data_IF_698666164787
#
_entry.id   IF_698666164787
#
_cell.length_a   1.000
_cell.length_b   1.000
_cell.length_c   1.000
_cell.angle_alpha   90.00
_cell.angle_beta   90.00
_cell.angle_gamma   90.00
#
_symmetry.space_group_name_H-M   'P 1'
#
loop_
_entity.id
_entity.type
_entity.pdbx_description
1 polymer ?
#
# COMPACT_ATOMS: atom_id res chain seq x y z
N UNK A 1 -12.42 36.23 -77.95
CA UNK A 1 -13.01 35.22 -77.73
C UNK A 1 -12.31 34.60 -76.18
N UNK A 2 -12.71 35.13 -74.97
CA UNK A 2 -11.75 34.66 -73.60
C UNK A 2 -12.46 33.83 -72.94
N UNK A 3 -12.29 32.41 -72.45
CA UNK A 3 -13.00 31.76 -71.65
C UNK A 3 -12.55 31.25 -70.13
N UNK A 4 -13.15 31.81 -69.13
CA UNK A 4 -12.74 32.20 -67.91
C UNK A 4 -13.19 30.78 -67.61
N UNK A 5 -12.33 30.21 -67.02
CA UNK A 5 -12.35 28.76 -66.18
C UNK A 5 -12.52 29.24 -64.38
N UNK A 6 -13.40 28.97 -63.65
CA UNK A 6 -13.55 28.93 -62.39
C UNK A 6 -12.69 27.52 -61.80
N UNK A 7 -11.65 28.09 -61.33
CA UNK A 7 -11.70 26.71 -60.26
C UNK A 7 -11.90 26.60 -58.83
N UNK A 8 -12.66 25.42 -58.62
CA UNK A 8 -13.13 25.64 -57.56
C UNK A 8 -12.48 24.62 -56.43
N UNK A 9 -11.76 25.05 -55.38
CA UNK A 9 -10.90 24.61 -54.80
C UNK A 9 -11.84 23.22 -53.60
N UNK A 10 -11.50 22.43 -52.91
CA UNK A 10 -12.01 21.46 -52.32
C UNK A 10 -11.67 21.86 -50.51
N UNK A 11 -12.84 22.04 -49.87
CA UNK A 11 -12.40 22.65 -48.53
C UNK A 11 -12.07 21.30 -47.95
N UNK A 12 -10.99 21.77 -47.46
CA UNK A 12 -10.60 20.35 -46.45
C UNK A 12 -10.81 19.93 -45.33
N UNK A 13 -11.90 19.57 -45.28
CA UNK A 13 -12.40 19.14 -43.56
C UNK A 13 -11.28 18.26 -43.00
N UNK A 14 -11.42 19.10 -41.98
CA UNK A 14 -10.33 18.58 -40.69
C UNK A 14 -11.08 17.48 -40.18
N UNK A 15 -10.99 16.11 -40.03
CA UNK A 15 -11.93 15.53 -39.26
C UNK A 15 -10.30 15.43 -38.38
N UNK A 16 -11.35 15.44 -37.27
CA UNK A 16 -10.70 15.04 -35.96
C UNK A 16 -10.89 13.49 -35.85
N UNK A 17 -9.81 13.13 -35.98
CA UNK A 17 -9.64 11.35 -35.68
C UNK A 17 -9.83 11.61 -33.83
N UNK A 18 -11.10 11.26 -33.28
CA UNK A 18 -11.53 10.51 -32.31
C UNK A 18 -10.78 9.20 -31.88
N UNK A 19 -9.02 9.26 -30.76
CA UNK A 19 -8.91 7.20 -30.88
C UNK A 19 -9.96 6.68 -30.35
N UNK A 20 -10.05 5.35 -31.19
CA UNK A 20 -10.55 4.34 -30.47
C UNK A 20 -10.25 4.09 -28.63
N UNK A 21 -11.51 4.40 -28.20
CA UNK A 21 -11.55 3.88 -26.53
C UNK A 21 -11.54 2.60 -26.91
N UNK A 22 -10.36 1.52 -26.81
CA UNK A 22 -10.39 0.30 -26.24
C UNK A 22 -10.80 -0.13 -25.48
N UNK A 23 -12.15 -0.39 -25.40
CA UNK A 23 -13.05 -1.68 -24.44
C UNK A 23 -12.42 -2.26 -24.49
N UNK A 24 -11.64 -2.65 -24.08
CA UNK A 24 -11.11 -4.39 -22.97
C UNK A 24 -12.30 -4.80 -22.37
N UNK A 25 -13.12 -5.59 -23.07
CA UNK A 25 -13.81 -6.41 -21.97
C UNK A 25 -13.67 -7.33 -21.31
N UNK A 26 -13.03 -7.21 -20.17
CA UNK A 26 -12.72 -8.39 -19.20
C UNK A 26 -13.63 -8.00 -17.99
N UNK A 27 -14.44 -9.33 -17.70
CA UNK A 27 -15.40 -9.23 -16.70
C UNK A 27 -14.83 -9.52 -15.77
N UNK A 28 -13.56 -8.40 -15.29
CA UNK A 28 -12.85 -7.96 -14.02
C UNK A 28 -13.47 -6.98 -13.59
N UNK A 29 -14.34 -7.32 -12.46
CA UNK A 29 -14.50 -5.62 -11.81
C UNK A 29 -13.43 -5.46 -11.18
N UNK A 30 -12.87 -4.12 -11.64
CA UNK A 30 -11.74 -3.78 -11.05
C UNK A 30 -11.97 -3.03 -9.86
N UNK A 31 -10.97 -3.82 -8.94
CA UNK A 31 -11.26 -3.09 -7.34
C UNK A 31 -10.03 -2.30 -7.25
N UNK A 32 -10.39 -1.24 -7.26
CA UNK A 32 -10.25 0.20 -6.94
C UNK A 32 -9.28 0.48 -5.66
N UNK A 33 -8.11 0.07 -5.19
CA UNK A 33 -7.50 0.45 -4.48
C UNK A 33 -7.17 2.09 -4.24
N UNK A 34 -6.99 1.93 -2.16
CA UNK A 34 -6.68 3.60 -2.12
C UNK A 34 -5.79 3.68 -1.23
N UNK A 35 -4.71 4.59 -1.66
CA UNK A 35 -3.14 4.24 -1.20
C UNK A 35 -3.28 5.46 0.09
N UNK A 36 -2.79 4.86 1.05
CA UNK A 36 -2.40 6.10 1.63
C UNK A 36 -1.66 6.86 1.82
N UNK A 37 -1.40 8.07 2.40
CA UNK A 37 -0.08 8.71 2.60
C UNK A 37 0.88 7.85 3.39
N UNK A 38 2.29 8.32 3.34
CA UNK A 38 3.26 7.60 4.11
C UNK A 38 3.74 8.44 5.09
N UNK A 39 3.36 7.75 6.55
CA UNK A 39 3.38 8.54 7.88
C UNK A 39 4.36 8.05 8.76
N UNK A 40 5.39 8.74 9.06
CA UNK A 40 6.44 8.08 10.38
C UNK A 40 5.47 8.59 11.77
N UNK A 41 5.57 7.51 12.55
CA UNK A 41 5.40 7.62 14.31
C UNK A 41 6.33 6.64 15.04
N UNK A 42 6.46 7.30 16.13
CA UNK A 42 7.60 6.45 17.04
C UNK A 42 6.65 5.92 18.29
N UNK A 43 6.57 4.80 18.75
CA UNK A 43 6.47 4.35 20.00
C UNK A 43 7.35 3.93 21.00
N UNK A 44 6.77 4.14 22.19
CA UNK A 44 7.75 2.98 23.45
C UNK A 44 7.52 1.77 23.17
N UNK A 45 8.53 1.02 22.78
CA UNK A 45 8.11 -0.36 22.57
C UNK A 45 8.97 -1.03 23.72
N UNK A 46 8.15 -2.63 24.54
CA UNK A 46 8.59 -2.93 25.57
C UNK A 46 9.02 -4.16 24.82
N UNK A 47 10.42 -4.58 24.90
CA UNK A 47 11.56 -5.23 24.79
C UNK A 47 11.47 -6.49 26.03
N UNK A 48 11.31 -7.38 26.41
CA UNK A 48 11.82 -8.24 26.98
C UNK A 48 13.10 -9.18 26.63
N UNK A 49 14.67 -8.70 26.95
CA UNK A 49 15.46 -9.15 26.67
C UNK A 49 16.26 -9.31 28.27
N UNK A 50 16.42 -10.10 28.63
CA UNK A 50 17.05 -10.52 29.99
C UNK A 50 17.03 -10.12 31.00
N UNK A 51 16.23 -9.83 31.60
CA UNK A 51 15.69 -8.89 33.01
C UNK A 51 15.76 -7.61 33.31
N UNK A 52 16.04 -6.75 32.12
CA UNK A 52 15.93 -5.42 32.06
C UNK A 52 14.68 -5.07 31.02
N UNK A 53 13.94 -4.44 31.94
CA UNK A 53 12.79 -4.02 30.72
C UNK A 53 13.12 -2.68 30.67
N UNK A 54 13.89 -2.60 29.25
CA UNK A 54 14.37 -1.33 28.70
C UNK A 54 13.45 -0.86 27.56
N UNK A 55 12.14 0.18 28.23
CA UNK A 55 11.71 0.87 26.86
C UNK A 55 12.46 1.22 26.40
N UNK A 56 12.46 0.48 24.58
CA UNK A 56 13.35 1.36 23.31
C UNK A 56 12.04 2.12 22.56
N UNK A 57 12.44 3.05 21.92
CA UNK A 57 11.84 3.54 21.05
C UNK A 57 11.63 2.96 19.51
N UNK A 58 10.63 2.35 19.24
CA UNK A 58 10.46 1.79 17.94
C UNK A 58 9.51 2.87 16.75
N UNK A 59 10.42 3.76 15.63
CA UNK A 59 9.89 4.05 14.48
C UNK A 59 9.21 3.36 13.84
N UNK A 60 8.63 4.01 13.00
CA UNK A 60 7.44 2.72 12.21
C UNK A 60 7.31 4.22 10.73
N UNK A 61 7.97 3.98 9.24
CA UNK A 61 7.57 4.29 7.96
C UNK A 61 6.40 3.56 7.73
N UNK A 62 5.19 4.07 7.34
CA UNK A 62 3.99 2.80 6.85
C UNK A 62 3.43 3.84 5.98
N UNK A 63 2.39 2.59 4.75
CA UNK A 63 1.82 3.13 4.42
C UNK A 63 0.66 2.14 3.83
N UNK A 64 -0.50 2.19 3.38
CA UNK A 64 -1.20 1.08 3.20
C UNK A 64 -2.05 1.31 2.07
N UNK A 65 -3.09 0.38 1.39
CA UNK A 65 -3.90 -0.02 0.69
C UNK A 65 -5.01 -0.30 0.84
N UNK A 66 -6.17 0.22 0.39
CA UNK A 66 -7.45 -0.14 1.18
C UNK A 66 -8.50 0.13 0.03
N UNK A 67 -9.52 -0.71 0.11
CA UNK A 67 -10.65 -0.57 -0.46
C UNK A 67 -11.74 0.79 0.07
N UNK A 68 -12.66 0.88 -0.81
CA UNK A 68 -13.44 2.96 -0.06
C UNK A 68 -14.55 2.26 0.88
N UNK A 69 -14.56 0.66 1.14
CA UNK A 69 -15.29 0.34 2.66
C UNK A 69 -14.07 0.23 3.88
N UNK A 70 -12.79 0.80 3.37
CA UNK A 70 -11.73 0.77 4.71
C UNK A 70 -11.03 -0.39 4.77
N UNK A 71 -11.53 -1.27 4.41
CA UNK A 71 -11.13 -2.82 4.38
C UNK A 71 -9.37 -2.71 3.81
N UNK A 72 -8.57 -3.02 4.58
CA UNK A 72 -7.19 -3.01 4.38
C UNK A 72 -6.44 -4.51 3.50
N UNK A 73 -5.85 -3.83 1.93
CA UNK A 73 -5.28 -4.88 1.02
C UNK A 73 -4.09 -5.18 1.60
N UNK A 74 -3.44 -4.12 1.85
CA UNK A 74 -1.81 -4.53 1.82
C UNK A 74 -1.39 -3.39 2.89
N UNK A 75 -0.68 -3.44 3.39
CA UNK A 75 0.34 -2.51 4.26
C UNK A 75 1.71 -2.81 4.17
N UNK A 76 2.71 -1.67 3.79
CA UNK A 76 3.85 -1.46 4.25
C UNK A 76 4.87 -0.96 5.14
N UNK A 77 5.48 -1.42 5.86
CA UNK A 77 5.99 -1.08 7.10
C UNK A 77 7.15 -0.96 7.42
N UNK A 78 8.11 -0.27 7.56
CA UNK A 78 9.70 0.01 7.67
C UNK A 78 9.78 0.38 9.30
N UNK A 79 10.33 -0.57 9.99
CA UNK A 79 10.23 -0.93 11.46
C UNK A 79 11.98 -0.37 11.55
N UNK A 80 11.80 0.40 12.83
CA UNK A 80 13.54 0.53 13.27
C UNK A 80 13.27 0.61 14.23
N UNK A 81 14.20 -0.23 14.89
CA UNK A 81 14.60 0.04 16.47
C UNK A 81 15.56 0.97 16.98
N UNK A 82 15.25 1.82 17.90
CA UNK A 82 15.96 2.76 18.24
C UNK A 82 17.00 1.85 19.05
N UNK A 83 18.76 2.00 18.52
CA UNK A 83 19.60 1.61 18.74
C UNK A 83 20.05 0.44 18.70
N UNK A 84 19.21 0.36 17.41
CA UNK A 84 19.25 -1.37 16.64
C UNK A 84 19.56 -1.50 15.27
N UNK A 85 21.06 -1.77 14.76
CA UNK A 85 21.08 -2.19 13.18
C UNK A 85 19.91 -2.75 12.66
N UNK A 86 19.05 -3.16 13.19
CA UNK A 86 18.63 -4.42 12.07
C UNK A 86 17.06 -3.60 11.81
N UNK A 87 16.86 -3.22 11.11
CA UNK A 87 15.84 -2.59 10.70
C UNK A 87 15.07 -3.51 9.61
N UNK A 88 13.37 -3.65 9.66
CA UNK A 88 12.54 -4.53 8.62
C UNK A 88 11.38 -4.21 8.37
N UNK A 89 11.53 -3.96 6.62
CA UNK A 89 10.75 -4.00 5.96
C UNK A 89 9.29 -5.24 5.98
N UNK A 90 8.95 -4.89 6.78
CA UNK A 90 6.85 -5.54 7.05
C UNK A 90 6.48 -5.15 5.82
N UNK A 91 5.77 -6.20 5.33
CA UNK A 91 4.61 -6.58 4.21
C UNK A 91 3.19 -6.85 5.20
N UNK A 92 2.24 -6.44 4.79
CA UNK A 92 1.04 -7.45 5.60
C UNK A 92 0.42 -7.83 4.40
N UNK A 93 -0.08 -8.82 3.97
CA UNK A 93 -1.00 -9.00 2.98
C UNK A 93 -2.57 -9.82 3.97
N UNK A 94 -3.64 -9.94 2.89
CA UNK A 94 -4.96 -10.89 3.72
C UNK A 94 -4.48 -12.02 3.92
N UNK A 95 -5.47 -12.87 4.62
CA UNK A 95 -5.59 -14.19 5.03
C UNK A 95 -5.50 -14.76 3.72
N UNK A 96 -5.21 -16.08 3.02
CA UNK A 96 -5.59 -16.72 2.35
C UNK A 96 -4.09 -16.89 1.19
N UNK A 97 -3.38 -16.28 1.23
CA UNK A 97 -2.20 -16.05 0.46
C UNK A 97 -1.45 -17.15 0.40
N UNK A 98 -0.69 -18.02 -0.30
CA UNK A 98 0.28 -19.16 -0.27
C UNK A 98 1.87 -18.84 0.44
N UNK A 99 2.28 -19.44 1.61
CA UNK A 99 3.15 -18.96 2.88
C UNK A 99 4.29 -19.64 2.00
N UNK A 100 4.38 -20.88 1.84
CA UNK A 100 5.71 -21.08 1.20
C UNK A 100 6.59 -20.49 0.10
N UNK A 101 5.78 -19.79 -0.85
CA UNK A 101 6.94 -18.96 -1.67
C UNK A 101 7.42 -17.64 -1.25
N UNK A 102 6.57 -17.11 -0.07
CA UNK A 102 6.88 -15.82 0.67
C UNK A 102 6.15 -14.63 -0.20
N UNK A 103 6.38 -13.28 -0.06
CA UNK A 103 6.15 -12.21 -0.28
C UNK A 103 7.08 -11.94 -1.20
N UNK A 104 6.81 -11.47 -2.53
CA UNK A 104 7.75 -10.90 -3.07
C UNK A 104 7.69 -9.15 -3.47
N UNK A 105 9.03 -8.66 -3.05
CA UNK A 105 8.72 -7.07 -2.85
C UNK A 105 9.92 -6.62 -4.32
N UNK A 106 9.47 -6.30 -4.69
CA UNK A 106 10.16 -5.31 -5.88
C UNK A 106 10.27 -3.54 -5.81
N UNK A 107 11.08 -2.83 -6.62
CA UNK A 107 11.22 -1.63 -6.01
C UNK A 107 11.47 -1.20 -8.04
N UNK A 108 10.57 -0.49 -8.28
CA UNK A 108 10.76 0.17 -9.51
C UNK A 108 10.88 -0.87 -10.86
N UNK A 109 10.08 -1.77 -10.85
CA UNK A 109 10.54 -3.34 -11.43
C UNK A 109 11.73 -3.86 -11.75
N UNK A 110 12.90 -3.77 -10.52
CA UNK A 110 13.54 -4.59 -10.82
C UNK A 110 13.53 -5.70 -10.11
N UNK A 111 15.21 -5.91 -9.36
CA UNK A 111 15.13 -7.43 -8.83
C UNK A 111 14.13 -8.07 -7.78
N UNK A 112 13.05 -8.84 -7.72
CA UNK A 112 12.49 -9.50 -6.86
C UNK A 112 13.61 -9.40 -5.44
N UNK A 113 12.95 -9.24 -4.45
CA UNK A 113 13.08 -9.76 -2.77
C UNK A 113 12.31 -10.51 -2.29
N UNK A 114 12.47 -11.56 -1.64
CA UNK A 114 11.64 -12.34 -1.06
C UNK A 114 11.70 -12.18 0.14
N UNK A 115 10.51 -11.95 1.07
CA UNK A 115 10.55 -11.91 2.00
C UNK A 115 9.55 -13.02 3.09
N UNK A 116 9.82 -14.08 3.70
CA UNK A 116 9.20 -14.87 4.35
C UNK A 116 8.29 -14.30 5.01
N UNK A 117 6.81 -15.31 5.17
CA UNK A 117 5.77 -14.76 5.65
C UNK A 117 5.84 -15.32 7.43
N UNK A 118 6.21 -14.57 8.64
CA UNK A 118 6.36 -15.26 9.96
C UNK A 118 5.30 -15.00 10.83
N UNK A 119 3.61 -14.78 10.38
CA UNK A 119 3.02 -14.89 11.02
C UNK A 119 1.94 -14.29 10.43
N UNK A 120 0.40 -15.46 10.59
CA UNK A 120 -0.48 -14.89 9.89
C UNK A 120 -1.86 -14.66 11.30
N UNK A 121 -2.22 -13.71 11.54
CA UNK A 121 -2.91 -13.32 12.52
C UNK A 121 -4.85 -13.29 12.18
N UNK A 122 -5.54 -13.47 12.52
CA UNK A 122 -7.44 -13.40 12.11
C UNK A 122 -7.47 -12.29 11.68
N UNK A 123 -7.65 -11.11 12.20
CA UNK A 123 -7.72 -9.83 12.54
C UNK A 123 -6.75 -8.89 11.67
N UNK A 124 -5.28 -9.27 11.29
CA UNK A 124 -4.33 -8.82 11.23
C UNK A 124 -3.71 -8.73 9.83
N UNK A 125 -4.11 -10.35 9.17
CA UNK A 125 -3.59 -10.54 7.79
C UNK A 125 -2.32 -11.26 7.96
N UNK A 126 -1.46 -11.63 6.90
CA UNK A 126 -0.30 -12.31 7.14
C UNK A 126 0.92 -11.83 6.61
N UNK A 127 1.77 -11.67 7.75
CA UNK A 127 3.52 -10.89 7.74
C UNK A 127 4.02 -11.09 7.59
N UNK A 128 4.94 -10.84 6.71
CA UNK A 128 6.28 -11.13 5.73
C UNK A 128 7.41 -10.21 5.89
N UNK A 129 8.26 -10.34 6.16
CA UNK A 129 9.95 -9.69 6.64
C UNK A 129 10.54 -9.48 5.68
N UNK A 130 11.32 -8.91 5.52
CA UNK A 130 12.60 -8.55 4.61
C UNK A 130 13.62 -7.46 6.03
N UNK A 131 14.95 -8.36 6.11
CA UNK A 131 15.91 -6.98 6.17
C UNK A 131 15.72 -5.78 5.84
N UNK A 132 15.89 -4.91 5.93
CA UNK A 132 15.81 -3.42 5.54
C UNK A 132 17.64 -3.41 5.85
N UNK A 133 18.44 -3.30 4.30
CA UNK A 133 19.91 -2.41 5.33
C UNK A 133 19.71 -1.23 4.31
N UNK A 134 20.81 -0.53 4.43
CA UNK A 134 20.90 0.73 3.79
C UNK A 134 20.82 1.21 2.52
N UNK A 135 20.64 0.10 1.33
CA UNK A 135 20.76 0.20 -0.23
C UNK A 135 19.27 0.02 -0.07
N UNK A 136 18.55 -0.90 0.90
CA UNK A 136 17.00 -1.19 0.39
C UNK A 136 16.33 -0.02 0.91
N UNK A 137 16.71 0.64 2.34
CA UNK A 137 16.20 2.60 2.37
C UNK A 137 16.23 3.06 1.46
N UNK A 138 17.38 3.28 0.56
CA UNK A 138 17.90 3.99 -0.15
C UNK A 138 17.32 3.94 -1.87
N UNK A 139 16.93 2.84 -1.51
CA UNK A 139 15.83 2.09 -3.05
C UNK A 139 14.86 2.88 -2.86
N UNK A 140 14.11 2.77 -1.33
CA UNK A 140 12.89 2.90 -1.17
C UNK A 140 12.82 4.87 -1.05
N UNK A 141 13.71 5.15 -0.52
CA UNK A 141 13.85 6.94 -0.80
C UNK A 141 13.73 7.44 -1.95
N UNK A 142 14.33 7.03 -2.94
CA UNK A 142 14.39 6.99 -4.66
C UNK A 142 13.96 6.61 -5.85
N UNK A 143 12.66 5.67 -5.19
CA UNK A 143 11.92 4.58 -6.11
C UNK A 143 11.01 5.77 -5.82
N UNK A 144 10.00 4.82 -7.12
CA UNK A 144 8.70 5.42 -7.42
C UNK A 144 7.60 4.37 -6.99
N UNK A 145 7.57 3.29 -7.03
CA UNK A 145 6.66 2.46 -6.69
C UNK A 145 7.63 1.16 -5.98
N UNK A 146 6.12 0.51 -5.16
CA UNK A 146 6.84 -0.84 -4.21
C UNK A 146 5.77 -1.65 -4.31
N UNK A 147 6.30 -2.80 -5.58
CA UNK A 147 5.28 -3.38 -5.89
C UNK A 147 5.39 -4.76 -4.70
N UNK A 148 4.17 -5.46 -4.28
CA UNK A 148 4.04 -6.40 -3.07
C UNK A 148 3.35 -7.27 -4.13
N UNK A 149 3.81 -8.83 -4.09
CA UNK A 149 3.24 -9.68 -5.00
C UNK A 149 3.34 -10.95 -4.12
N UNK A 150 2.09 -11.49 -4.23
CA UNK A 150 1.81 -12.96 -3.79
C UNK A 150 1.27 -13.76 -4.51
N UNK A 151 0.56 -15.33 -3.73
CA UNK A 151 -0.06 -15.85 -4.82
C UNK A 151 -1.60 -16.20 -3.69
N UNK A 152 -2.58 -15.80 -4.07
CA UNK A 152 -4.17 -16.43 -3.45
C UNK A 152 -4.59 -17.51 -4.49
N UNK A 153 -4.55 -18.23 -3.54
CA UNK A 153 -5.45 -19.43 -4.28
C UNK A 153 -4.60 -20.03 -6.08
N UNK A 154 -3.34 -20.10 -5.67
CA UNK A 154 -2.80 -20.25 -7.11
C UNK A 154 -2.84 -19.19 -8.19
N UNK A 155 -3.13 -18.22 -7.67
CA UNK A 155 -3.34 -16.69 -8.40
C UNK A 155 -1.96 -15.69 -8.30
N UNK A 156 -1.51 -15.33 -9.32
CA UNK A 156 -0.87 -13.94 -8.82
C UNK A 156 -1.55 -12.83 -8.52
N UNK A 157 -1.02 -12.10 -7.39
CA UNK A 157 -1.71 -10.75 -7.02
C UNK A 157 -0.17 -9.97 -6.54
N UNK A 158 -0.67 -8.41 -7.05
CA UNK A 158 0.15 -7.62 -6.98
C UNK A 158 -0.42 -6.35 -6.64
N UNK A 159 -0.05 -5.45 -5.41
CA UNK A 159 -0.57 -4.42 -5.01
C UNK A 159 0.82 -3.47 -4.96
N UNK A 160 0.57 -2.00 -6.09
CA UNK A 160 1.81 -1.42 -6.24
C UNK A 160 1.44 0.04 -5.47
N UNK A 161 2.07 0.26 -4.37
CA UNK A 161 2.12 1.12 -3.71
C UNK A 161 2.91 2.00 -4.25
N UNK A 162 2.90 3.72 -4.35
CA UNK A 162 3.52 4.46 -4.76
C UNK A 162 4.29 4.83 -3.59
N UNK A 163 5.98 5.32 -3.85
CA UNK A 163 6.76 5.73 -3.11
C UNK A 163 6.84 7.07 -2.70
N UNK A 164 6.18 7.58 -3.15
CA UNK A 164 5.96 9.51 -2.75
C UNK A 164 5.68 9.62 -2.11
N UNK A 165 6.66 10.81 -1.08
CA UNK A 165 6.40 10.95 -0.25
C UNK A 165 7.38 10.02 1.09
N UNK A 166 7.31 8.83 0.82
CA UNK A 166 8.12 7.79 1.68
C UNK A 166 9.64 8.38 2.19
N UNK A 167 10.65 9.12 1.32
CA UNK A 167 11.79 9.50 2.02
C UNK A 167 11.23 10.72 2.73
N UNK A 168 10.63 12.18 2.77
CA UNK A 168 10.10 13.04 3.34
C UNK A 168 9.06 12.65 4.90
N UNK A 169 8.66 11.32 4.81
CA UNK A 169 8.04 10.62 5.80
C UNK A 169 9.01 9.95 6.38
N UNK A 170 9.88 9.39 6.04
CA UNK A 170 10.96 8.45 6.60
C UNK A 170 12.38 9.27 7.42
N UNK A 171 12.21 10.72 7.00
CA UNK A 171 13.46 11.65 7.31
C UNK A 171 12.81 12.76 8.01
N UNK A 172 11.32 12.60 8.19
CA UNK A 172 10.59 14.02 8.80
C UNK A 172 10.36 13.48 10.44
N UNK A 173 9.64 14.37 11.08
CA UNK A 173 9.65 14.12 12.56
C UNK A 173 8.50 13.09 12.41
N UNK A 174 8.30 12.10 13.88
CA UNK A 174 7.35 11.28 13.80
C UNK A 174 5.88 12.28 14.39
N UNK A 175 5.26 11.60 13.39
CA UNK A 175 3.72 12.08 13.46
C UNK A 175 3.08 11.74 15.18
N UNK A 176 2.50 12.62 15.79
CA UNK A 176 1.76 12.05 17.03
C UNK A 176 0.82 10.75 17.22
N UNK A 177 0.94 9.71 18.03
CA UNK A 177 0.58 8.34 17.91
C UNK A 177 -1.11 8.61 18.04
N UNK A 178 -1.15 9.58 19.46
CA UNK A 178 -2.52 10.00 19.19
C UNK A 178 -3.67 10.12 18.13
N UNK A 179 -3.21 10.30 17.57
CA UNK A 179 -4.44 10.71 15.92
C UNK A 179 -4.32 9.16 15.41
N UNK A 180 -3.47 8.15 15.66
CA UNK A 180 -3.82 6.76 15.89
C UNK A 180 -4.89 6.55 16.19
N UNK A 181 -4.88 6.49 17.57
CA UNK A 181 -5.66 5.93 18.64
C UNK A 181 -6.98 6.07 18.31
N UNK A 182 -7.27 7.60 18.05
CA UNK A 182 -8.80 8.42 17.80
C UNK A 182 -9.62 7.64 16.60
N UNK A 183 -7.99 7.52 15.38
CA UNK A 183 -9.26 6.40 14.10
C UNK A 183 -9.10 5.23 15.19
N UNK A 184 -8.78 4.58 15.60
CA UNK A 184 -9.02 3.38 16.39
C UNK A 184 -10.21 3.55 17.45
N UNK A 185 -9.81 4.39 17.90
CA UNK A 185 -11.73 4.30 19.10
C UNK A 185 -12.70 5.11 18.18
N UNK A 186 -12.74 5.47 17.15
CA UNK A 186 -13.94 6.13 16.75
C UNK A 186 -14.34 4.56 15.69
N UNK A 187 -13.44 4.02 15.07
CA UNK A 187 -14.39 2.41 14.92
C UNK A 187 -14.66 1.43 15.72
N UNK A 188 -14.08 1.57 17.14
CA UNK A 188 -14.52 0.92 17.66
C UNK A 188 -16.07 1.44 18.24
N UNK A 189 -16.37 2.84 18.94
CA UNK A 189 -17.35 3.28 19.05
C UNK A 189 -18.77 3.38 18.19
N UNK A 190 -18.44 3.33 16.80
CA UNK A 190 -19.22 2.74 15.56
C UNK A 190 -19.69 2.02 15.60
N UNK A 191 -19.10 0.63 16.11
CA UNK A 191 -19.38 -0.37 16.03
C UNK A 191 -20.20 -0.69 17.21
N UNK A 192 -20.05 -0.47 18.42
CA UNK A 192 -21.15 -0.50 19.52
C UNK A 192 -22.17 -0.10 19.45
N UNK A 193 -22.46 1.14 18.89
CA UNK A 193 -23.90 1.56 18.52
C UNK A 193 -25.04 0.73 17.78
N UNK A 194 -24.21 0.04 16.47
CA UNK A 194 -24.97 -0.79 15.86
C UNK A 194 -25.91 -2.31 16.03
N UNK A 195 -24.85 -2.26 17.39
CA UNK A 195 -25.37 -3.70 18.06
C UNK A 195 -26.61 -3.29 18.86
N UNK A 196 -26.99 -1.60 19.69
CA UNK A 196 -28.03 -1.87 20.22
C UNK A 196 -29.30 -1.00 19.82
N UNK A 197 -29.72 -1.01 18.49
CA UNK A 197 -30.82 -0.49 17.35
C UNK A 197 -31.34 -1.61 16.83
N UNK A 198 -30.91 -2.81 17.25
CA UNK A 198 -31.90 -3.94 16.89
C UNK A 198 -33.16 -4.27 17.33
N UNK A 199 -34.15 -4.15 16.86
CA UNK A 199 -35.57 -4.43 17.68
C UNK A 199 -35.48 -5.61 17.69
N UNK A 200 -35.53 -6.11 19.07
CA UNK A 200 -36.14 -7.88 19.31
C UNK A 200 -37.76 -7.93 18.23
N UNK A 201 -37.93 -8.59 17.27
CA UNK A 201 -38.75 -8.44 16.51
C UNK A 201 -39.62 -10.07 17.58
N UNK A 202 -40.44 -9.98 17.79
CA UNK A 202 -41.79 -10.51 18.73
C UNK A 202 -42.26 -11.52 17.51
#
# INVERSE_FOLDING_TARGET
MAALALTIGPNAGRAQQTAPAETVRSGQQQVQVIFSPWTRYCAKGVTEQSSEIRAKEVCFTAADGHLKSGQKLVIALLIEPQGDDTKLLRVTLPLGVALVPGARIVIDEKEAMTAPYVVCLPKNGCMADHKADADLIEKLKKGQSLAIQAFDKGKPISFTLPLTGFAKAYEGPASDPAGLQEGLSSELQSHSQDHLDKPEGK
#
